data_IF_538969905308
#
_entry.id   IF_538969905308
#
_cell.length_a   1.000
_cell.length_b   1.000
_cell.length_c   1.000
_cell.angle_alpha   90.00
_cell.angle_beta   90.00
_cell.angle_gamma   90.00
#
_symmetry.space_group_name_H-M   'P 1'
#
loop_
_entity.id
_entity.type
_entity.pdbx_description
1 polymer ?
#
# COMPACT_ATOMS: atom_id res chain seq x y z
N UNK A 1 27.12 15.05 -10.09
CA UNK A 1 27.41 13.96 -9.03
C UNK A 1 26.60 13.52 -8.83
N UNK A 2 25.85 11.93 -9.80
CA UNK A 2 25.15 11.66 -9.08
C UNK A 2 25.12 11.05 -7.92
N UNK A 3 24.33 11.45 -7.03
CA UNK A 3 24.13 10.79 -5.59
C UNK A 3 23.66 9.47 -5.24
N UNK A 4 24.41 8.66 -4.74
CA UNK A 4 23.71 6.95 -4.69
C UNK A 4 23.05 7.31 -3.80
N UNK A 5 21.66 6.99 -4.17
CA UNK A 5 20.48 6.85 -3.29
C UNK A 5 20.58 5.18 -2.66
N UNK A 6 20.69 5.22 -1.45
CA UNK A 6 20.21 3.86 -0.77
C UNK A 6 18.94 4.02 -0.76
N UNK A 7 18.54 2.31 -0.28
CA UNK A 7 17.09 2.20 -0.05
C UNK A 7 16.41 2.63 0.44
N UNK A 8 16.78 3.50 1.72
CA UNK A 8 16.11 4.44 3.04
C UNK A 8 16.06 5.69 1.99
N UNK A 9 16.45 5.84 1.58
CA UNK A 9 16.64 7.29 0.81
C UNK A 9 14.86 7.04 -0.27
N UNK A 10 15.13 6.10 -1.09
CA UNK A 10 14.19 5.97 -2.07
C UNK A 10 12.46 5.61 -1.37
N UNK A 11 12.52 4.87 -0.33
CA UNK A 11 11.41 4.55 0.53
C UNK A 11 10.63 6.20 0.87
N UNK A 12 12.18 6.97 1.51
CA UNK A 12 11.61 8.51 2.44
C UNK A 12 10.77 8.86 1.33
N UNK A 13 11.70 9.08 0.15
CA UNK A 13 10.98 9.99 -0.96
C UNK A 13 10.13 9.65 -1.30
N UNK A 14 9.37 8.78 -1.73
CA UNK A 14 8.29 8.22 -2.04
C UNK A 14 6.93 8.52 -1.13
N UNK A 15 7.14 7.87 -0.20
CA UNK A 15 6.48 8.24 1.55
C UNK A 15 6.04 9.89 1.29
N UNK A 16 7.23 10.88 0.77
CA UNK A 16 6.74 12.27 1.05
C UNK A 16 5.86 12.76 -0.06
N UNK A 17 5.89 11.90 -0.98
CA UNK A 17 5.00 12.46 -1.79
C UNK A 17 3.57 12.13 -1.90
N UNK A 18 3.35 11.30 -1.09
CA UNK A 18 1.80 10.89 -0.38
C UNK A 18 1.25 11.41 0.83
N UNK A 19 2.59 12.58 1.31
CA UNK A 19 2.13 12.86 2.93
C UNK A 19 0.91 13.94 3.03
N UNK A 20 -0.08 14.02 2.16
CA UNK A 20 -1.14 14.80 1.80
C UNK A 20 -2.35 13.84 1.27
N UNK A 21 -2.02 12.71 1.08
CA UNK A 21 -2.89 11.55 0.78
C UNK A 21 -4.00 11.79 1.79
N UNK A 22 -5.46 11.09 1.61
CA UNK A 22 -6.05 11.05 2.72
C UNK A 22 -6.71 9.19 2.54
N UNK A 23 -6.01 8.72 3.37
CA UNK A 23 -5.92 7.60 3.31
C UNK A 23 -7.12 7.04 4.34
N UNK A 24 -8.66 7.66 4.01
CA UNK A 24 -9.72 7.36 4.97
C UNK A 24 -10.40 5.74 4.77
N UNK A 25 -10.95 4.97 6.01
CA UNK A 25 -11.25 4.05 6.03
C UNK A 25 -13.13 4.42 5.66
N UNK A 26 -13.73 3.98 5.50
CA UNK A 26 -15.18 3.40 5.43
C UNK A 26 -15.96 4.21 7.31
N UNK A 27 -15.08 3.74 8.05
CA UNK A 27 -14.94 4.59 9.39
C UNK A 27 -14.07 5.84 9.77
N UNK A 28 -13.52 6.63 8.51
CA UNK A 28 -13.07 7.19 9.34
C UNK A 28 -11.34 7.58 9.86
N UNK A 29 -11.14 6.36 10.06
CA UNK A 29 -9.90 5.91 10.73
C UNK A 29 -8.62 5.52 9.47
N UNK A 30 -7.77 5.49 9.81
CA UNK A 30 -6.33 6.04 9.21
C UNK A 30 -5.75 4.69 8.56
N UNK A 31 -6.19 4.27 7.30
CA UNK A 31 -5.79 2.54 7.16
C UNK A 31 -4.38 2.31 7.02
N UNK A 32 -3.54 3.66 6.42
CA UNK A 32 -2.35 2.73 6.42
C UNK A 32 -1.54 2.40 7.43
N UNK A 33 -1.93 2.30 8.79
CA UNK A 33 -1.51 1.78 9.83
C UNK A 33 -2.38 0.55 10.24
N UNK A 34 -3.74 0.12 9.41
CA UNK A 34 -3.75 -1.35 9.25
C UNK A 34 -3.46 -2.34 8.11
N UNK A 35 -2.86 -1.78 7.72
CA UNK A 35 -2.14 -2.94 5.88
C UNK A 35 -0.84 -3.12 6.67
N UNK A 36 0.12 -2.73 7.06
CA UNK A 36 1.47 -3.84 7.76
C UNK A 36 0.63 -4.96 8.46
N UNK A 37 0.05 -4.86 9.77
CA UNK A 37 -0.86 -6.13 10.58
C UNK A 37 -1.74 -6.77 9.45
N UNK A 38 -2.52 -6.26 8.63
CA UNK A 38 -2.79 -7.12 7.57
C UNK A 38 -2.22 -8.07 6.49
N UNK A 39 -1.15 -7.25 5.73
CA UNK A 39 -0.27 -8.23 5.36
C UNK A 39 0.63 -9.27 6.15
N UNK A 40 0.61 -8.99 7.31
CA UNK A 40 1.32 -10.09 8.39
C UNK A 40 0.47 -11.12 8.47
N UNK A 41 -0.67 -10.90 9.10
CA UNK A 41 -1.87 -12.05 9.37
C UNK A 41 -2.54 -12.60 8.16
N UNK A 42 -2.90 -12.09 7.23
CA UNK A 42 -3.53 -12.26 6.00
C UNK A 42 -2.34 -12.64 4.67
N UNK A 43 -0.91 -12.23 4.65
CA UNK A 43 -0.50 -12.67 3.83
C UNK A 43 -0.55 -11.03 2.74
N UNK A 44 0.54 -10.98 2.07
CA UNK A 44 0.73 -9.97 0.82
C UNK A 44 -0.65 -10.02 0.00
N UNK A 45 -0.95 -10.97 -0.77
CA UNK A 45 -2.35 -11.21 -1.51
C UNK A 45 -3.69 -11.14 -1.34
N UNK A 46 -3.55 -11.76 0.52
CA UNK A 46 -4.75 -12.02 0.79
C UNK A 46 -5.22 -10.44 1.20
N UNK A 47 -4.29 -9.67 1.88
CA UNK A 47 -4.41 -7.81 1.98
C UNK A 47 -4.74 -7.43 0.76
N UNK A 48 -4.29 -7.61 -0.59
CA UNK A 48 -4.66 -7.09 -1.52
C UNK A 48 -5.93 -7.67 -2.14
N UNK A 49 -6.00 -8.91 -2.25
CA UNK A 49 -7.23 -9.43 -2.52
C UNK A 49 -8.48 -8.21 -1.76
N UNK A 50 -8.38 -8.21 -0.47
CA UNK A 50 -9.53 -7.69 -0.41
C UNK A 50 -9.50 -6.12 -0.05
N UNK A 51 -8.39 -5.53 -0.84
CA UNK A 51 -8.08 -4.12 -0.95
C UNK A 51 -8.87 -3.83 -2.40
N UNK A 52 -8.56 -5.31 -3.30
CA UNK A 52 -9.27 -5.24 -4.71
C UNK A 52 -10.54 -5.22 -5.37
N UNK A 53 -11.61 -5.82 -3.75
CA UNK A 53 -13.04 -6.15 -3.68
C UNK A 53 -13.93 -5.27 -4.39
N UNK A 54 -14.54 -5.40 -4.83
CA UNK A 54 -15.32 -4.43 -5.76
C UNK A 54 -16.85 -4.55 -5.11
N UNK A 55 -17.53 -3.64 -4.93
CA UNK A 55 -19.18 -3.51 -5.15
C UNK A 55 -19.94 -3.97 -6.35
N UNK A 56 -21.18 -3.77 -6.06
CA UNK A 56 -22.04 -4.56 -6.78
C UNK A 56 -22.32 -3.42 -8.31
N UNK A 57 -21.37 -2.68 -8.01
CA UNK A 57 -21.78 -1.37 -8.92
C UNK A 57 -19.98 -1.36 -9.93
N UNK A 58 -19.15 -2.24 -9.61
CA UNK A 58 -18.25 -1.89 -10.01
C UNK A 58 -17.10 -1.25 -9.30
N UNK A 59 -17.26 -0.31 -8.09
CA UNK A 59 -15.99 0.22 -7.55
C UNK A 59 -15.50 -0.24 -6.64
N UNK A 60 -14.26 0.35 -6.17
CA UNK A 60 -13.54 -0.15 -4.88
C UNK A 60 -14.30 -0.40 -4.09
N UNK A 61 -14.53 -1.27 -3.14
CA UNK A 61 -15.50 -1.38 -2.07
C UNK A 61 -14.59 -0.75 -0.72
N UNK A 62 -12.93 -0.75 -1.05
CA UNK A 62 -12.20 -0.50 0.38
C UNK A 62 -11.44 0.46 -0.27
N UNK A 63 -11.92 1.86 -1.13
CA UNK A 63 -10.87 2.86 -1.78
C UNK A 63 -10.38 3.06 -0.57
N UNK A 64 -9.71 3.59 0.75
CA UNK A 64 -8.76 4.05 1.40
C UNK A 64 -7.63 2.67 1.24
N UNK A 65 -8.12 1.33 1.50
CA UNK A 65 -7.36 0.06 1.20
C UNK A 65 -6.24 0.39 -0.13
N UNK A 66 -7.29 0.11 -1.20
CA UNK A 66 -6.97 0.28 -2.30
C UNK A 66 -5.77 1.16 -2.62
N UNK A 67 -5.93 2.44 -2.64
CA UNK A 67 -5.11 4.05 -2.59
C UNK A 67 -3.94 3.33 -1.71
N UNK A 68 -3.74 2.90 -0.64
CA UNK A 68 -2.77 2.08 0.04
C UNK A 68 -1.61 1.46 -0.95
N UNK A 69 -2.23 0.53 -1.37
CA UNK A 69 -2.12 -0.34 -2.70
C UNK A 69 -1.62 0.05 -3.61
N UNK A 70 -2.23 1.37 -4.31
CA UNK A 70 -1.57 2.03 -5.41
C UNK A 70 0.22 2.56 -5.17
N UNK A 71 -0.37 3.21 -3.55
CA UNK A 71 1.32 3.97 -3.10
C UNK A 71 2.57 3.06 -2.88
N UNK A 72 2.56 1.52 -2.46
CA UNK A 72 2.66 0.67 -2.87
C UNK A 72 3.20 0.02 -3.80
N UNK A 73 2.41 0.17 -5.31
CA UNK A 73 2.66 -0.56 -6.34
C UNK A 73 3.72 0.83 -7.12
N UNK A 74 3.00 2.52 -6.89
CA UNK A 74 4.21 2.97 -7.05
C UNK A 74 5.90 2.82 -6.56
N UNK A 75 5.76 2.65 -5.48
CA UNK A 75 6.91 2.54 -4.72
C UNK A 75 7.75 0.81 -5.33
N UNK A 76 7.21 0.17 -5.38
CA UNK A 76 7.60 -1.45 -6.14
C UNK A 76 8.00 -1.17 -7.53
N UNK A 77 7.22 0.00 -8.77
CA UNK A 77 7.75 0.29 -9.53
C UNK A 77 9.32 1.07 -9.83
N UNK A 78 9.31 2.43 -8.98
CA UNK A 78 10.46 2.84 -8.87
C UNK A 78 11.41 2.30 -8.20
N UNK A 79 11.48 0.60 -7.84
CA UNK A 79 12.22 -0.11 -7.70
C UNK A 79 12.56 -1.35 -8.42
N UNK A 80 11.78 -1.03 -9.68
CA UNK A 80 11.77 -1.98 -10.85
C UNK A 80 11.51 -3.66 -10.00
N UNK A 81 11.05 -3.73 -9.70
CA UNK A 81 10.26 -5.02 -8.49
C UNK A 81 9.01 -5.57 -8.92
N UNK A 82 8.31 -5.01 -9.94
CA UNK A 82 7.06 -5.42 -10.44
C UNK A 82 7.24 -4.60 -12.15
N UNK A 83 6.31 -5.10 -13.16
CA UNK A 83 6.61 -4.39 -14.36
C UNK A 83 5.75 -3.00 -14.23
N UNK A 84 6.21 -2.04 -15.17
CA UNK A 84 6.21 -0.65 -15.13
C UNK A 84 4.56 -0.92 -15.83
N UNK A 85 4.27 -1.61 -16.55
CA UNK A 85 2.86 -1.72 -17.19
C UNK A 85 1.85 -2.09 -16.35
N UNK A 86 2.13 -2.62 -15.17
CA UNK A 86 0.65 -2.70 -13.88
C UNK A 86 0.71 -1.51 -13.57
N UNK A 87 -1.02 -1.42 -13.96
CA UNK A 87 -1.12 0.22 -13.82
C UNK A 87 -1.80 0.68 -12.56
N UNK A 88 -2.41 -0.68 -11.85
CA UNK A 88 -3.17 -0.82 -10.72
C UNK A 88 -3.14 -1.77 -10.01
N UNK A 89 -3.87 -1.75 -8.79
CA UNK A 89 -3.70 -2.76 -7.26
C UNK A 89 -4.03 -4.06 -8.20
N UNK A 90 -4.88 -3.97 -9.01
CA UNK A 90 -5.72 -5.31 -9.20
C UNK A 90 -4.40 -6.01 -10.00
N UNK A 91 -4.00 -5.76 -11.15
CA UNK A 91 -3.20 -5.89 -12.08
C UNK A 91 -1.65 -6.41 -11.65
N UNK A 92 -1.59 -5.47 -10.54
CA UNK A 92 -0.51 -5.98 -9.14
C UNK A 92 -0.58 -7.68 -8.83
N UNK A 93 -1.80 -7.93 -8.63
CA UNK A 93 -2.48 -9.15 -8.01
C UNK A 93 -2.27 -10.40 -9.18
N UNK A 94 -2.82 -9.77 -10.04
CA UNK A 94 -2.89 -10.49 -11.14
C UNK A 94 -0.71 -11.29 -11.68
N UNK A 95 -0.38 -9.98 -11.72
CA UNK A 95 1.32 -10.79 -11.65
C UNK A 95 1.87 -11.01 -10.66
N UNK A 96 1.15 -11.19 -9.53
CA UNK A 96 2.10 -11.82 -8.07
C UNK A 96 1.21 -13.27 -8.04
N UNK A 97 0.19 -13.24 -8.57
CA UNK A 97 -0.63 -14.80 -8.42
C UNK A 97 0.66 -15.83 -9.35
N UNK A 98 0.93 -15.09 -10.57
CA UNK A 98 0.97 -16.23 -11.43
C UNK A 98 3.26 -15.93 -11.03
N UNK A 99 3.62 -15.32 -10.47
CA UNK A 99 5.23 -14.83 -9.91
C UNK A 99 5.48 -15.98 -8.99
N UNK A 100 7.00 -16.18 -8.98
CA UNK A 100 7.05 -17.49 -8.36
C UNK A 100 7.28 -16.80 -6.47
N UNK A 101 7.43 -17.86 -5.45
CA UNK A 101 7.22 -17.42 -4.41
C UNK A 101 8.65 -16.29 -3.87
N UNK A 102 9.68 -16.66 -4.51
CA UNK A 102 10.73 -15.27 -4.24
C UNK A 102 10.09 -13.84 -4.73
N UNK A 103 10.03 -13.91 -5.34
CA UNK A 103 9.17 -12.44 -6.09
C UNK A 103 8.03 -11.85 -4.79
N UNK A 104 7.03 -13.31 -4.32
CA UNK A 104 6.48 -12.67 -3.71
C UNK A 104 6.75 -12.22 -2.17
N UNK A 105 8.14 -13.25 -1.66
CA UNK A 105 8.33 -12.67 -0.37
C UNK A 105 9.36 -11.31 -0.55
N UNK A 106 9.72 -11.09 -2.02
CA UNK A 106 10.78 -10.12 -2.00
C UNK A 106 9.85 -8.76 -2.29
N UNK A 107 9.06 -9.02 -2.85
CA UNK A 107 7.52 -7.72 -2.57
C UNK A 107 7.07 -7.86 -1.41
N UNK A 108 6.63 -8.76 -0.46
CA UNK A 108 6.12 -8.28 0.99
C UNK A 108 7.25 -7.89 1.45
N UNK A 109 8.34 -7.65 1.24
CA UNK A 109 9.60 -7.73 2.58
C UNK A 109 9.56 -5.61 2.07
N UNK A 110 10.07 -5.84 1.03
CA UNK A 110 10.25 -4.39 0.50
C UNK A 110 8.79 -2.88 1.13
N UNK A 111 7.39 -4.04 0.45
CA UNK A 111 6.35 -3.15 0.86
C UNK A 111 6.71 -2.60 2.71
N UNK A 112 6.12 -3.68 3.23
CA UNK A 112 6.77 -3.80 4.61
C UNK A 112 7.17 -2.55 5.10
N UNK A 113 8.64 -2.65 4.55
CA UNK A 113 9.84 -1.39 4.69
C UNK A 113 8.99 -0.37 4.17
N UNK A 114 8.76 -0.08 3.13
CA UNK A 114 8.15 0.98 2.75
C UNK A 114 6.85 1.77 3.54
N UNK A 115 6.07 1.01 4.35
CA UNK A 115 4.70 1.14 5.00
C UNK A 115 5.94 1.96 6.04
N UNK A 116 6.65 1.88 6.56
CA UNK A 116 6.91 2.14 7.89
C UNK A 116 7.68 3.56 7.43
N UNK A 117 7.37 4.12 6.26
CA UNK A 117 7.78 5.44 6.40
C UNK A 117 6.56 6.26 6.25
N UNK A 118 5.58 5.06 4.81
CA UNK A 118 4.29 5.46 4.54
C UNK A 118 3.67 6.17 5.78
N UNK A 119 3.63 5.72 6.53
CA UNK A 119 2.93 5.57 8.20
C UNK A 119 3.05 6.95 8.66
N UNK A 120 4.50 7.29 8.53
CA UNK A 120 4.83 8.36 9.68
C UNK A 120 4.59 9.53 8.83
N UNK A 121 4.23 10.13 7.91
CA UNK A 121 4.57 10.94 6.90
C UNK A 121 2.86 11.54 6.85
N UNK A 122 2.24 10.53 6.91
CA UNK A 122 0.47 10.98 6.39
C UNK A 122 -0.15 11.16 8.12
N UNK A 123 -0.84 11.99 7.23
CA UNK A 123 -1.31 12.98 8.81
C UNK A 123 -3.02 11.92 9.11
N UNK A 124 -2.50 11.71 10.65
CA UNK A 124 -3.73 10.99 11.43
C UNK A 124 -4.84 11.49 10.20
N UNK A 125 -6.22 10.32 9.95
CA UNK A 125 -7.40 10.93 9.91
C UNK A 125 -7.51 11.56 11.44
N UNK A 126 -8.97 12.39 11.02
CA UNK A 126 -9.51 12.88 12.52
C UNK A 126 -10.39 11.77 12.83
N UNK A 127 -10.13 10.71 14.13
CA UNK A 127 -10.28 10.12 14.41
C UNK A 127 -11.53 11.02 15.67
N UNK A 128 -12.47 11.38 15.22
CA UNK A 128 -13.56 11.65 16.29
C UNK A 128 -13.80 9.89 16.84
N UNK A 129 -13.72 9.72 17.94
CA UNK A 129 -14.03 8.67 18.81
C UNK A 129 -14.83 9.57 19.39
N UNK A 130 -16.10 9.63 18.91
CA UNK A 130 -17.96 9.51 19.45
C UNK A 130 -18.07 8.07 19.92
N UNK A 131 -17.37 8.01 21.40
CA UNK A 131 -18.16 7.00 22.05
C UNK A 131 -19.05 8.01 23.16
N UNK A 132 -19.96 7.94 22.81
CA UNK A 132 -21.12 9.20 23.35
C UNK A 132 -21.99 7.37 24.07
N UNK A 133 -21.86 7.50 25.17
CA UNK A 133 -21.98 6.71 26.90
C UNK A 133 -22.62 4.97 26.23
#
# INVERSE_FOLDING_TARGET
MNTVKNMDHIRAANAICHCNDTFKGVDGGSIVKKIPPMIRDNGFLGALAFAVENDKNGNPKNPGHYHVFECILEHLKKLSRVPDKCSDPFELMEYLVESDSAKLRDVTAESLLYMNYLRRFVKPGTDKQGKDE
#
